data_IF_044994116493
#
_entry.id   IF_044994116493
#
_cell.length_a   1.000
_cell.length_b   1.000
_cell.length_c   1.000
_cell.angle_alpha   90.00
_cell.angle_beta   90.00
_cell.angle_gamma   90.00
#
_symmetry.space_group_name_H-M   'P 1'
#
loop_
_entity.id
_entity.type
_entity.pdbx_description
1 polymer ?
#
# COMPACT_ATOMS: atom_id res chain seq x y z
N UNK A 1 -43.15 -5.93 -6.09
CA UNK A 1 -41.86 -5.59 -5.47
C UNK A 1 -41.36 -4.25 -6.14
N UNK A 2 -40.88 -3.06 -6.01
CA UNK A 2 -40.26 -2.03 -6.70
C UNK A 2 -39.27 -2.07 -7.20
N UNK A 3 -38.83 -1.76 -7.89
CA UNK A 3 -36.96 -1.37 -8.02
C UNK A 3 -36.32 -0.45 -7.15
N UNK A 4 -37.34 0.47 -6.67
CA UNK A 4 -36.98 1.40 -5.62
C UNK A 4 -35.85 1.01 -4.53
N UNK A 5 -36.01 -0.29 -4.26
CA UNK A 5 -35.36 -0.85 -2.93
C UNK A 5 -34.17 -1.50 -3.05
N UNK A 6 -33.97 -1.36 -5.33
CA UNK A 6 -32.80 -1.32 -5.26
C UNK A 6 -32.00 -0.48 -5.09
N UNK A 7 -30.76 0.03 -4.39
CA UNK A 7 -29.69 1.18 -4.50
C UNK A 7 -28.64 1.06 -4.59
N UNK A 8 -28.03 0.27 -5.75
CA UNK A 8 -26.88 0.11 -5.89
C UNK A 8 -25.40 0.94 -5.34
N UNK A 9 -24.79 0.77 -5.03
CA UNK A 9 -23.70 0.82 -3.89
C UNK A 9 -22.23 0.37 -3.93
N UNK A 10 -21.10 1.01 -4.37
CA UNK A 10 -19.75 0.24 -4.26
C UNK A 10 -19.36 -0.53 -2.84
N UNK A 11 -19.37 -1.63 -2.77
CA UNK A 11 -19.22 -2.09 -1.61
C UNK A 11 -17.40 -2.93 -1.68
N UNK A 12 -16.73 -2.31 -2.60
CA UNK A 12 -14.97 -2.84 -2.44
C UNK A 12 -14.87 -1.92 -3.58
N UNK A 13 -13.00 -1.30 -2.72
CA UNK A 13 -12.27 -0.66 -4.20
C UNK A 13 -10.73 -0.77 -3.88
N UNK A 14 -9.93 -1.37 -5.11
CA UNK A 14 -8.79 -1.64 -4.17
C UNK A 14 -7.76 -0.80 -5.67
N UNK A 15 -6.83 -1.07 -5.32
CA UNK A 15 -5.77 -0.53 -6.50
C UNK A 15 -5.03 -1.75 -6.82
N UNK A 16 -4.75 -1.96 -8.13
CA UNK A 16 -4.06 -2.82 -8.32
C UNK A 16 -2.57 -2.83 -9.24
N UNK A 17 -1.43 -2.95 -8.34
CA UNK A 17 0.11 -3.00 -8.74
C UNK A 17 0.39 -4.41 -9.67
N UNK A 18 1.03 -4.02 -10.88
CA UNK A 18 1.53 -5.01 -11.47
C UNK A 18 2.83 -5.34 -11.17
N UNK A 19 3.78 -6.69 -11.07
CA UNK A 19 4.27 -6.73 -9.98
C UNK A 19 5.85 -7.38 -11.09
N UNK A 20 6.78 -7.75 -10.61
CA UNK A 20 7.83 -8.77 -12.05
C UNK A 20 7.32 -10.15 -11.36
N UNK A 21 7.64 -10.42 -9.74
CA UNK A 21 7.72 -11.25 -9.30
C UNK A 21 6.16 -11.36 -8.12
N UNK A 22 5.35 -12.32 -7.76
CA UNK A 22 4.08 -12.09 -7.09
C UNK A 22 4.25 -12.85 -5.57
N UNK A 23 5.56 -13.93 -5.75
CA UNK A 23 6.03 -14.35 -4.67
C UNK A 23 6.73 -13.14 -3.49
N UNK A 24 7.47 -12.64 -4.37
CA UNK A 24 8.12 -11.65 -3.89
C UNK A 24 7.71 -10.41 -3.09
N UNK A 25 6.84 -9.92 -3.83
CA UNK A 25 6.31 -9.02 -3.91
C UNK A 25 4.95 -9.15 -2.67
N UNK A 26 4.64 -10.55 -2.25
CA UNK A 26 3.34 -11.15 -1.46
C UNK A 26 4.73 -10.62 0.39
N UNK A 27 5.74 -11.42 0.23
CA UNK A 27 6.67 -11.17 1.01
C UNK A 27 6.90 -9.82 1.32
N UNK A 28 7.03 -8.93 0.50
CA UNK A 28 7.27 -7.42 1.05
C UNK A 28 6.00 -6.86 1.51
N UNK A 29 4.61 -7.49 1.29
CA UNK A 29 3.92 -6.54 1.74
C UNK A 29 3.20 -7.36 2.98
N UNK A 30 3.55 -8.42 3.11
CA UNK A 30 3.59 -8.94 4.92
C UNK A 30 4.14 -8.43 5.94
N UNK A 31 5.43 -7.76 5.30
CA UNK A 31 6.41 -6.88 6.24
C UNK A 31 5.37 -5.42 6.23
N UNK A 32 4.68 -5.39 5.88
CA UNK A 32 3.91 -4.05 6.31
C UNK A 32 2.54 -4.13 7.02
N UNK A 33 2.41 -5.66 7.20
CA UNK A 33 1.18 -6.28 7.95
C UNK A 33 -0.02 -6.49 7.11
N UNK A 34 -0.01 -6.63 5.48
CA UNK A 34 -1.02 -7.49 4.82
C UNK A 34 -0.77 -8.60 5.10
N UNK A 35 -1.98 -9.46 4.95
CA UNK A 35 -2.07 -10.96 4.78
C UNK A 35 -2.70 -11.42 3.40
N UNK A 36 -2.81 -12.62 2.79
CA UNK A 36 -2.57 -12.95 1.63
C UNK A 36 -2.97 -14.08 1.90
N UNK A 37 -4.61 -14.43 1.20
CA UNK A 37 -4.89 -16.15 0.29
C UNK A 37 -4.23 -16.40 -0.26
N UNK A 38 -4.26 -17.66 -0.55
CA UNK A 38 -3.84 -18.61 -1.99
C UNK A 38 -3.90 -17.48 -3.64
N UNK A 39 -2.58 -17.77 -4.12
CA UNK A 39 -3.02 -16.64 -5.01
C UNK A 39 -3.85 -17.38 -6.54
N UNK A 40 -4.68 -16.62 -6.81
CA UNK A 40 -5.68 -17.36 -7.98
C UNK A 40 -4.72 -17.53 -9.50
N UNK A 41 -4.57 -18.90 -9.24
CA UNK A 41 -4.16 -19.57 -10.51
C UNK A 41 -2.23 -18.96 -10.41
N UNK A 42 -1.43 -18.41 -9.67
CA UNK A 42 -0.55 -18.26 -9.25
C UNK A 42 0.17 -16.88 -9.90
N UNK A 43 -0.57 -16.17 -10.43
CA UNK A 43 -0.22 -14.84 -10.74
C UNK A 43 -1.42 -13.94 -9.92
N UNK A 44 -2.38 -13.71 -9.36
CA UNK A 44 -3.09 -12.71 -8.74
C UNK A 44 -3.17 -13.15 -7.27
N UNK A 45 -3.00 -12.06 -6.46
CA UNK A 45 -3.17 -12.36 -5.37
C UNK A 45 -4.18 -10.77 -4.45
N UNK A 46 -4.71 -10.99 -3.30
CA UNK A 46 -5.78 -10.20 -2.73
C UNK A 46 -5.18 -10.15 -1.40
N UNK A 47 -4.47 -8.81 -0.75
CA UNK A 47 -3.77 -8.20 -0.10
C UNK A 47 -5.03 -7.50 1.07
N UNK A 48 -4.88 -8.18 2.37
CA UNK A 48 -5.38 -7.15 3.33
C UNK A 48 -5.24 -6.87 4.85
N UNK A 49 -4.86 -5.13 5.04
CA UNK A 49 -4.50 -4.60 6.01
C UNK A 49 -5.50 -3.86 6.07
N UNK A 50 -6.41 -4.49 7.73
CA UNK A 50 -7.43 -4.30 8.48
C UNK A 50 -8.69 -3.68 7.79
N UNK A 51 -8.87 -4.43 6.52
CA UNK A 51 -9.68 -4.68 6.21
C UNK A 51 -9.88 -3.82 4.68
N UNK A 52 -8.64 -3.39 4.51
CA UNK A 52 -8.33 -2.56 3.06
C UNK A 52 -7.75 -3.67 2.29
N UNK A 53 -8.22 -3.46 0.83
CA UNK A 53 -7.60 -4.38 -0.33
C UNK A 53 -6.55 -3.91 -0.53
N UNK A 54 -5.60 -4.54 -1.25
CA UNK A 54 -4.58 -4.41 -2.53
C UNK A 54 -4.43 -4.92 -3.19
N UNK A 55 -4.60 -5.54 -5.02
CA UNK A 55 -4.54 -6.50 -5.47
C UNK A 55 -2.54 -6.63 -6.21
N UNK A 56 -2.67 -7.36 -6.34
CA UNK A 56 -1.10 -7.35 -7.25
C UNK A 56 -1.29 -8.67 -7.98
N UNK A 57 -1.07 -8.26 -9.71
CA UNK A 57 -1.03 -9.09 -10.41
C UNK A 57 0.42 -9.06 -11.28
N UNK A 58 0.62 -10.32 -11.13
CA UNK A 58 2.80 -10.80 -12.03
C UNK A 58 2.65 -10.15 -12.96
N UNK A 59 2.99 -9.34 -13.60
CA UNK A 59 3.32 -8.69 -14.95
C UNK A 59 4.09 -7.77 -15.06
N UNK A 60 4.96 -8.18 -16.61
CA UNK A 60 6.88 -6.98 -16.78
C UNK A 60 6.31 -5.34 -16.42
N UNK A 61 6.92 -5.08 -15.94
CA UNK A 61 7.15 -3.50 -15.97
C UNK A 61 8.10 -2.62 -16.45
N UNK A 62 8.18 -1.63 -16.95
CA UNK A 62 9.43 -0.40 -17.49
C UNK A 62 10.49 0.04 -16.51
N UNK A 63 11.84 -0.14 -15.85
CA UNK A 63 12.32 0.46 -15.00
C UNK A 63 12.74 1.36 -15.15
N UNK A 64 12.57 2.36 -16.22
CA UNK A 64 13.19 3.92 -16.42
C UNK A 64 11.83 4.34 -15.83
N UNK A 65 10.56 3.87 -15.96
CA UNK A 65 9.45 4.75 -15.66
C UNK A 65 9.57 4.62 -14.04
N UNK A 66 9.39 3.64 -13.31
CA UNK A 66 9.85 3.18 -11.98
C UNK A 66 10.97 4.61 -11.52
N UNK A 67 12.12 4.84 -11.90
CA UNK A 67 13.18 5.96 -11.41
C UNK A 67 12.46 7.48 -11.62
N UNK A 68 11.64 7.46 -12.73
CA UNK A 68 11.42 8.55 -12.91
C UNK A 68 10.18 8.88 -11.53
N UNK A 69 9.52 8.21 -10.70
CA UNK A 69 8.13 7.94 -10.21
C UNK A 69 8.79 8.29 -8.93
N UNK A 70 10.11 8.04 -8.70
CA UNK A 70 10.37 7.64 -7.72
C UNK A 70 11.69 9.40 -7.12
N UNK A 71 11.64 9.26 -8.10
CA UNK A 71 13.05 10.95 -8.37
C UNK A 71 11.26 12.28 -7.80
N UNK A 72 10.31 11.69 -8.50
CA UNK A 72 9.49 12.90 -8.68
C UNK A 72 8.15 12.48 -7.40
N UNK A 73 8.64 11.64 -6.78
CA UNK A 73 7.88 11.39 -5.42
C UNK A 73 6.17 11.16 -5.73
N UNK A 74 6.28 10.04 -6.96
CA UNK A 74 4.60 10.00 -7.55
C UNK A 74 4.08 8.73 -6.73
N UNK A 75 3.47 8.92 -5.99
CA UNK A 75 2.63 8.44 -4.84
C UNK A 75 1.72 7.40 -5.89
N UNK A 76 1.56 6.06 -5.51
CA UNK A 76 0.55 5.33 -6.33
C UNK A 76 -0.56 4.71 -5.34
N UNK A 77 -0.49 4.92 -3.71
CA UNK A 77 -1.11 5.36 -2.98
C UNK A 77 -1.08 5.73 -1.38
N UNK A 78 -2.00 6.15 -1.51
CA UNK A 78 -2.17 6.54 0.64
C UNK A 78 -2.79 5.98 1.13
N UNK A 79 -2.28 6.21 2.83
CA UNK A 79 -3.03 5.56 3.26
C UNK A 79 -2.99 6.10 4.74
N UNK A 80 -4.36 6.28 6.01
CA UNK A 80 -4.38 6.96 6.75
C UNK A 80 -4.43 5.71 7.61
N UNK A 81 -3.55 6.51 8.70
CA UNK A 81 -3.02 5.34 10.37
C UNK A 81 -3.48 6.24 11.06
N UNK A 82 -4.11 5.54 12.57
CA UNK A 82 -4.69 6.28 13.54
C UNK A 82 -3.44 5.91 14.49
N UNK A 83 -2.44 5.29 14.26
CA UNK A 83 -1.08 4.69 15.46
C UNK A 83 -0.11 5.24 14.92
N UNK A 84 0.29 6.28 13.80
CA UNK A 84 1.39 6.32 12.68
C UNK A 84 2.54 5.88 13.53
N UNK A 85 3.02 6.48 14.37
CA UNK A 85 4.31 5.88 15.27
C UNK A 85 4.80 4.67 15.32
N UNK A 86 3.86 4.10 15.96
CA UNK A 86 3.56 2.57 16.21
C UNK A 86 3.90 1.74 14.90
N UNK A 87 2.86 2.66 13.75
CA UNK A 87 3.09 1.90 12.47
C UNK A 87 4.42 1.67 11.74
N UNK A 88 4.94 2.89 12.07
CA UNK A 88 6.51 3.38 11.25
C UNK A 88 7.38 2.32 11.82
N UNK A 89 7.32 2.35 13.38
CA UNK A 89 8.58 1.22 14.18
C UNK A 89 8.11 0.01 13.57
N UNK A 90 6.92 -0.35 13.20
CA UNK A 90 6.69 -1.98 12.95
C UNK A 90 7.20 -1.93 11.81
N UNK A 91 6.63 -1.43 10.79
CA UNK A 91 7.44 -1.33 9.38
C UNK A 91 8.81 -1.61 9.51
N UNK A 92 9.70 -0.67 9.55
CA UNK A 92 10.92 -0.37 9.75
C UNK A 92 11.36 -1.75 11.02
N UNK A 93 10.68 -2.29 11.59
CA UNK A 93 11.55 -3.58 12.47
C UNK A 93 11.24 -4.67 11.42
N UNK A 94 9.97 -4.61 10.71
CA UNK A 94 10.13 -5.72 9.94
C UNK A 94 10.54 -5.32 8.43
N UNK A 95 11.68 -4.70 8.42
CA UNK A 95 12.41 -4.61 7.45
C UNK A 95 11.63 -3.84 5.81
N UNK A 96 10.93 -3.04 5.82
CA UNK A 96 10.55 -2.72 5.01
C UNK A 96 11.52 -1.38 4.22
N UNK A 97 11.19 -1.19 3.00
CA UNK A 97 12.06 -0.33 2.47
C UNK A 97 11.67 0.70 2.55
N UNK A 98 12.13 1.93 3.43
CA UNK A 98 11.79 3.26 3.67
C UNK A 98 12.37 4.31 2.32
N UNK A 99 11.75 4.92 1.51
CA UNK A 99 11.73 5.91 0.89
C UNK A 99 12.00 7.22 1.26
N UNK A 100 10.68 7.66 2.35
CA UNK A 100 11.03 9.04 3.07
C UNK A 100 10.67 8.92 4.39
N UNK A 101 11.86 9.30 5.09
CA UNK A 101 11.29 8.92 7.12
C UNK A 101 10.25 9.62 7.35
N UNK A 102 9.75 9.01 8.61
CA UNK A 102 8.20 9.57 9.11
C UNK A 102 8.85 11.14 9.72
N UNK A 103 8.30 12.30 9.28
CA UNK A 103 8.26 13.36 9.43
C UNK A 103 6.86 14.29 9.50
N UNK A 104 7.28 15.52 9.86
CA UNK A 104 5.83 16.17 10.21
C UNK A 104 5.65 16.96 8.98
N UNK A 105 4.76 16.86 8.37
CA UNK A 105 4.02 17.55 7.03
C UNK A 105 3.27 18.94 7.61
N UNK A 106 3.37 19.78 6.23
CA UNK A 106 3.10 21.37 6.55
C UNK A 106 1.53 21.29 7.00
N UNK A 107 0.95 20.14 7.09
CA UNK A 107 -0.56 20.58 7.20
C UNK A 107 -0.70 19.54 8.56
N UNK A 108 0.42 19.60 9.48
CA UNK A 108 0.22 18.58 10.74
C UNK A 108 -0.37 17.51 10.99
N UNK A 109 -0.05 16.63 10.07
CA UNK A 109 0.43 15.00 10.24
C UNK A 109 1.45 14.66 10.48
N UNK A 110 1.65 13.76 10.30
CA UNK A 110 2.92 12.70 9.58
C UNK A 110 3.15 11.39 9.16
N UNK A 111 3.90 11.97 7.95
CA UNK A 111 4.11 10.87 7.32
C UNK A 111 5.21 9.84 6.81
N UNK A 112 5.17 8.84 6.24
CA UNK A 112 6.24 8.45 5.26
C UNK A 112 6.09 7.59 4.47
N UNK A 113 7.04 7.37 3.63
CA UNK A 113 6.70 6.38 2.44
C UNK A 113 7.63 5.22 2.24
N UNK A 114 7.09 4.15 1.56
CA UNK A 114 7.72 2.90 1.77
C UNK A 114 7.85 3.15 0.02
N UNK A 115 8.86 1.87 -0.23
CA UNK A 115 8.95 1.91 -1.73
C UNK A 115 8.91 0.16 -1.90
N UNK A 116 8.16 -0.04 -2.72
CA UNK A 116 7.70 -2.16 -2.73
C UNK A 116 9.04 -2.71 -3.86
N UNK A 117 9.02 -3.65 -3.80
CA UNK A 117 10.36 -4.20 -5.10
C UNK A 117 10.12 -4.09 -6.41
N UNK A 118 9.19 -3.44 -6.66
CA UNK A 118 8.67 -3.12 -8.06
C UNK A 118 8.90 -1.67 -8.33
N UNK A 119 8.85 -0.87 -7.50
CA UNK A 119 8.68 0.62 -7.21
C UNK A 119 8.03 1.27 -7.35
N UNK A 120 6.85 1.11 -6.57
CA UNK A 120 5.31 0.95 -6.28
C UNK A 120 5.95 1.96 -4.66
N UNK A 121 5.11 2.91 -4.91
CA UNK A 121 5.48 4.35 -3.49
C UNK A 121 3.78 4.45 -3.03
N UNK A 122 4.07 4.14 -1.47
CA UNK A 122 2.69 3.99 -0.85
C UNK A 122 3.16 5.04 0.47
N UNK A 123 2.22 6.32 0.58
CA UNK A 123 2.36 7.00 1.66
C UNK A 123 1.54 6.71 2.74
N UNK A 124 2.21 6.23 4.02
CA UNK A 124 1.34 5.90 5.28
C UNK A 124 1.55 7.37 6.18
N UNK A 125 0.15 8.51 6.64
CA UNK A 125 0.21 9.21 7.01
C UNK A 125 -1.16 9.24 8.01
N UNK A 126 -0.52 9.88 9.09
CA UNK A 126 -1.85 10.40 10.12
C UNK A 126 -1.25 10.91 11.34
N UNK A 127 -1.97 11.36 12.36
CA UNK A 127 -1.98 12.61 13.44
C UNK A 127 -0.86 11.78 14.36
N UNK A 128 -0.07 13.04 14.90
CA UNK A 128 1.06 12.32 15.72
C UNK A 128 0.12 11.96 16.81
N UNK A 129 0.43 11.26 17.93
CA UNK A 129 0.27 10.97 19.00
C UNK A 129 0.19 12.24 20.03
N UNK A 130 -0.92 12.24 20.46
CA UNK A 130 -1.43 13.42 21.28
C UNK A 130 -0.01 13.16 22.65
N UNK A 131 0.42 14.66 23.06
CA UNK A 131 1.51 14.45 24.01
C UNK A 131 1.78 15.88 24.58
#
# INVERSE_FOLDING_TARGET
MTTEALKPRVTSFAPQFLVDDLERSIAYYRKLGFTFGEPWDGFYAIGDLDGLELHLKEAPKNQAERRYRRDNEHLDASAGVDAIEAFYARCVANGATILKPLGTTAWGTKDFYVEDPDGYIICFGGRPAAG
#
